data_IF_064080552898
#
_entry.id   IF_064080552898
#
_cell.length_a   1.000
_cell.length_b   1.000
_cell.length_c   1.000
_cell.angle_alpha   90.00
_cell.angle_beta   90.00
_cell.angle_gamma   90.00
#
_symmetry.space_group_name_H-M   'P 1'
#
loop_
_entity.id
_entity.type
_entity.pdbx_description
1 polymer ?
#
# COMPACT_ATOMS: atom_id res chain seq x y z
N UNK A 1 -2.95 23.15 -23.68
CA UNK A 1 -2.08 22.22 -23.71
C UNK A 1 -2.90 21.58 -22.50
N UNK A 2 -3.18 20.19 -23.06
CA UNK A 2 -3.65 19.44 -22.06
C UNK A 2 -2.26 18.64 -21.54
N UNK A 3 -2.07 18.62 -20.28
CA UNK A 3 -0.73 17.97 -19.26
C UNK A 3 -1.11 16.34 -19.60
N UNK A 4 -0.47 15.65 -20.61
CA UNK A 4 -0.15 14.31 -20.75
C UNK A 4 -0.92 13.69 -19.33
N UNK A 5 -1.94 13.21 -18.85
CA UNK A 5 -1.93 12.48 -17.69
C UNK A 5 -1.17 11.53 -18.15
N UNK A 6 -0.01 11.27 -16.84
CA UNK A 6 0.93 10.54 -17.00
C UNK A 6 0.88 9.25 -17.04
N UNK A 7 1.07 8.66 -18.06
CA UNK A 7 1.09 6.93 -19.05
C UNK A 7 1.27 6.44 -17.26
N UNK A 8 1.87 6.45 -16.77
CA UNK A 8 1.83 6.00 -15.11
C UNK A 8 0.43 5.92 -14.50
N UNK A 9 -0.41 6.61 -14.64
CA UNK A 9 -1.44 6.88 -13.86
C UNK A 9 -2.56 6.07 -14.62
N UNK A 10 -2.34 6.07 -16.32
CA UNK A 10 -3.56 5.29 -16.74
C UNK A 10 -3.25 3.74 -16.82
N UNK A 11 -1.98 3.48 -16.64
CA UNK A 11 -1.68 2.33 -16.42
C UNK A 11 -1.94 1.67 -15.19
N UNK A 12 -1.80 2.39 -13.88
CA UNK A 12 -2.53 2.51 -12.88
C UNK A 12 -3.97 1.88 -12.35
N UNK A 13 -4.44 3.08 -13.07
CA UNK A 13 -5.92 2.76 -13.30
C UNK A 13 -6.57 1.81 -14.03
N UNK A 14 -5.56 1.11 -15.08
CA UNK A 14 -6.00 -0.07 -15.61
C UNK A 14 -5.93 -0.89 -15.19
N UNK A 15 -4.33 -1.73 -14.38
CA UNK A 15 -4.43 -2.66 -13.64
C UNK A 15 -5.30 -2.63 -12.43
N UNK A 16 -5.71 -1.38 -11.89
CA UNK A 16 -6.36 -1.63 -11.05
C UNK A 16 -8.03 -2.03 -11.27
N UNK A 17 -8.19 -1.63 -12.60
CA UNK A 17 -9.49 -2.12 -13.23
C UNK A 17 -9.58 -3.88 -13.30
N UNK A 18 -8.58 -3.88 -13.74
CA UNK A 18 -7.99 -5.47 -14.31
C UNK A 18 -7.84 -6.68 -12.94
N UNK A 19 -7.59 -5.78 -11.59
CA UNK A 19 -7.02 -6.97 -10.74
C UNK A 19 -8.74 -6.86 -10.24
N UNK A 20 -8.48 -8.52 -10.31
CA UNK A 20 -9.92 -9.08 -9.67
C UNK A 20 -9.61 -8.86 -8.37
N UNK A 21 -11.05 -8.81 -7.75
CA UNK A 21 -10.60 -8.29 -6.09
C UNK A 21 -10.42 -10.16 -5.74
N UNK A 22 -9.75 -10.24 -4.57
CA UNK A 22 -8.96 -11.60 -3.83
C UNK A 22 -10.22 -12.37 -3.00
N UNK A 23 -10.74 -13.22 -3.56
CA UNK A 23 -12.23 -14.05 -2.59
C UNK A 23 -11.67 -15.03 -1.94
N UNK A 24 -9.99 -15.39 -1.49
CA UNK A 24 -9.55 -16.27 -0.70
C UNK A 24 -8.92 -17.47 -1.97
N UNK A 25 -9.38 -17.26 -3.12
CA UNK A 25 -8.38 -18.33 -4.02
C UNK A 25 -7.44 -17.73 -5.10
N UNK A 26 -6.79 -18.37 -5.28
CA UNK A 26 -5.06 -18.06 -6.30
C UNK A 26 -4.72 -17.21 -5.42
N UNK A 27 -4.20 -17.20 -4.61
CA UNK A 27 -3.63 -16.61 -3.87
C UNK A 27 -2.18 -15.92 -4.53
N UNK A 28 -1.09 -17.14 -4.93
CA UNK A 28 -0.16 -16.67 -5.61
C UNK A 28 0.11 -15.50 -6.90
N UNK A 29 -1.12 -15.75 -7.67
CA UNK A 29 -1.58 -14.95 -8.60
C UNK A 29 -2.05 -13.31 -8.34
N UNK A 30 -2.47 -13.61 -7.44
CA UNK A 30 -3.44 -12.28 -6.30
C UNK A 30 -1.87 -11.52 -6.00
N UNK A 31 -1.12 -11.76 -4.93
CA UNK A 31 -0.20 -11.60 -4.40
C UNK A 31 0.90 -10.81 -5.20
N UNK A 32 0.93 -11.53 -6.22
CA UNK A 32 2.28 -10.91 -7.62
C UNK A 32 1.95 -9.98 -7.86
N UNK A 33 0.49 -9.94 -8.23
CA UNK A 33 -0.38 -9.03 -9.02
C UNK A 33 -0.38 -7.71 -8.16
N UNK A 34 -0.62 -7.79 -6.80
CA UNK A 34 -0.68 -6.59 -5.77
C UNK A 34 0.96 -6.58 -5.61
N UNK A 35 1.56 -7.18 -5.55
CA UNK A 35 3.34 -6.75 -4.95
C UNK A 35 3.66 -5.72 -6.42
N UNK A 36 3.43 -6.06 -7.33
CA UNK A 36 4.16 -5.07 -8.82
C UNK A 36 2.93 -3.44 -8.27
N UNK A 37 1.72 -4.05 -7.81
CA UNK A 37 1.31 -2.54 -7.86
C UNK A 37 1.73 -1.97 -7.18
N UNK A 38 2.00 -2.39 -5.81
CA UNK A 38 2.40 -1.84 -4.61
C UNK A 38 4.13 -1.32 -4.99
N UNK A 39 4.78 -1.90 -5.69
CA UNK A 39 5.73 -1.65 -6.10
C UNK A 39 6.20 -0.55 -6.94
N UNK A 40 4.95 -0.15 -8.34
CA UNK A 40 5.24 0.63 -8.78
C UNK A 40 4.44 2.15 -8.47
N UNK A 41 3.60 2.05 -6.91
CA UNK A 41 3.32 2.64 -6.13
C UNK A 41 4.12 2.73 -5.18
N UNK A 42 5.83 2.72 -4.80
CA UNK A 42 7.15 2.87 -4.27
C UNK A 42 6.78 2.81 -2.69
N UNK A 43 5.53 2.22 -2.29
CA UNK A 43 5.20 1.41 -0.72
C UNK A 43 5.22 -0.23 -0.71
N UNK A 44 5.61 -0.66 -1.38
CA UNK A 44 6.23 -2.47 -1.53
C UNK A 44 6.94 -2.52 0.21
N UNK A 45 8.05 -1.63 0.02
CA UNK A 45 8.96 -1.81 1.16
C UNK A 45 8.32 -1.78 2.48
N UNK A 46 7.07 -1.23 2.47
CA UNK A 46 6.17 -1.13 4.31
C UNK A 46 5.72 -2.85 4.52
N UNK A 47 6.15 -3.60 3.62
CA UNK A 47 5.67 -5.37 3.93
C UNK A 47 6.98 -5.69 3.97
N UNK A 48 8.06 -5.28 4.02
CA UNK A 48 9.55 -5.69 4.96
C UNK A 48 9.54 -6.04 5.92
N UNK A 49 9.40 -7.77 6.64
CA UNK A 49 9.20 -7.70 7.60
C UNK A 49 10.69 -7.23 8.85
N UNK A 50 11.98 -7.02 7.99
CA UNK A 50 12.94 -6.06 8.30
C UNK A 50 13.24 -4.85 8.60
N UNK A 51 11.82 -4.35 7.83
CA UNK A 51 11.42 -2.75 7.83
C UNK A 51 11.65 -2.14 9.44
N UNK A 52 12.39 -1.26 10.39
CA UNK A 52 11.90 -0.42 11.42
C UNK A 52 11.00 -0.34 11.77
N UNK A 53 10.45 -0.76 13.07
CA UNK A 53 8.77 0.07 13.22
C UNK A 53 9.26 1.78 13.22
N UNK A 54 7.96 2.33 13.45
CA UNK A 54 7.97 4.06 13.11
C UNK A 54 8.07 4.18 14.73
N UNK A 55 9.27 4.56 15.34
CA UNK A 55 9.97 5.38 16.12
C UNK A 55 8.83 5.95 17.08
N UNK A 56 8.34 5.84 18.27
CA UNK A 56 7.69 7.14 18.50
C UNK A 56 8.48 8.54 18.70
N UNK A 57 7.11 9.33 18.39
CA UNK A 57 7.44 10.93 18.64
C UNK A 57 8.83 11.02 19.72
N UNK A 58 9.90 11.33 19.29
CA UNK A 58 10.92 12.45 20.62
C UNK A 58 10.97 13.68 20.61
N UNK A 59 10.92 14.60 21.36
CA UNK A 59 10.73 16.37 21.42
C UNK A 59 12.52 16.46 20.83
N UNK A 60 13.56 15.75 20.95
CA UNK A 60 14.59 16.13 20.21
C UNK A 60 14.51 15.57 18.61
N UNK A 61 13.34 15.09 18.49
CA UNK A 61 13.41 14.62 16.81
C UNK A 61 14.16 15.35 15.47
N UNK A 62 14.96 15.06 15.09
CA UNK A 62 15.41 15.66 14.13
C UNK A 62 13.81 16.25 12.89
N UNK A 63 13.97 17.15 11.96
CA UNK A 63 13.13 17.34 11.41
C UNK A 63 13.03 16.42 9.94
N UNK A 64 14.25 15.98 10.03
CA UNK A 64 14.74 14.61 8.68
C UNK A 64 13.72 13.37 9.56
N UNK A 65 13.68 13.08 10.79
CA UNK A 65 13.19 11.80 11.67
C UNK A 65 11.66 12.15 11.29
N UNK A 66 11.59 13.47 12.09
CA UNK A 66 9.96 13.70 11.84
C UNK A 66 8.91 13.36 10.53
N UNK A 67 9.89 13.96 8.98
CA UNK A 67 9.41 13.80 7.94
C UNK A 67 9.93 12.17 7.55
N UNK A 68 10.58 11.61 8.18
CA UNK A 68 10.21 10.50 7.73
C UNK A 68 9.54 9.22 8.22
N UNK A 69 9.05 9.97 9.25
CA UNK A 69 7.88 9.33 9.64
C UNK A 69 6.61 9.17 9.35
N UNK A 70 6.35 10.44 9.12
CA UNK A 70 5.19 11.06 8.58
C UNK A 70 4.86 10.43 7.49
N UNK A 71 6.11 10.48 6.42
CA UNK A 71 6.24 9.89 5.46
C UNK A 71 5.93 8.18 5.26
N UNK A 72 6.71 7.65 6.22
CA UNK A 72 6.06 6.18 6.82
C UNK A 72 4.50 5.87 7.15
N UNK A 73 3.87 6.76 7.86
CA UNK A 73 2.62 6.21 8.14
C UNK A 73 1.62 6.65 6.81
N UNK A 74 2.20 7.58 6.26
CA UNK A 74 1.23 7.79 5.24
C UNK A 74 1.40 6.63 3.90
N UNK A 75 3.06 5.83 3.80
CA UNK A 75 2.79 4.58 3.08
C UNK A 75 2.66 3.65 3.46
N UNK A 76 2.44 3.47 4.65
CA UNK A 76 1.50 2.21 5.22
C UNK A 76 0.08 2.47 5.31
N UNK A 77 -0.33 3.51 5.09
CA UNK A 77 -1.82 3.67 4.72
C UNK A 77 -2.48 3.43 3.56
N UNK A 78 -1.36 3.83 2.97
CA UNK A 78 -1.25 3.92 1.09
C UNK A 78 -1.45 2.33 1.18
N UNK A 79 -0.70 1.41 1.19
CA UNK A 79 0.27 0.24 1.32
C UNK A 79 -1.36 -0.94 2.04
N UNK A 80 -2.17 -0.43 3.17
CA UNK A 80 -3.05 -1.01 3.52
C UNK A 80 -4.26 -1.09 2.78
N UNK A 81 -4.60 0.34 2.17
CA UNK A 81 -5.91 1.32 1.47
C UNK A 81 -5.60 0.22 -0.01
N UNK A 82 -4.79 0.01 -0.56
CA UNK A 82 -4.70 -0.63 -1.74
C UNK A 82 -5.32 -2.11 -1.34
N UNK A 83 -4.20 -2.92 -0.44
CA UNK A 83 -4.40 -4.03 -0.12
C UNK A 83 -6.05 -4.37 0.21
N UNK A 84 -6.84 -4.08 0.99
CA UNK A 84 -8.32 -3.75 1.29
C UNK A 84 -9.05 -3.35 0.53
N UNK A 85 -8.60 -2.61 -0.67
CA UNK A 85 -9.68 -2.49 -1.67
C UNK A 85 -9.58 -3.34 -2.38
N UNK A 86 -8.84 -4.30 -3.01
CA UNK A 86 -8.66 -5.98 -3.64
C UNK A 86 -8.84 -6.81 -3.10
N UNK A 87 -9.81 -6.54 -1.87
CA UNK A 87 -10.27 -7.74 -0.90
C UNK A 87 -11.95 -7.77 -1.64
N UNK A 88 -12.62 -9.14 -1.00
CA UNK A 88 -14.05 -8.98 -1.35
C UNK A 88 -14.52 -8.52 -0.18
N UNK A 89 -15.58 -8.11 -0.33
CA UNK A 89 -16.30 -7.34 0.86
C UNK A 89 -16.25 -7.78 2.30
N UNK A 90 -16.67 -9.65 2.34
CA UNK A 90 -16.47 -10.04 3.16
C UNK A 90 -15.33 -10.27 3.85
N UNK A 91 -13.56 -10.13 2.91
CA UNK A 91 -12.58 -10.46 3.45
C UNK A 91 -12.15 -9.08 3.98
N UNK A 92 -12.83 -7.90 3.47
CA UNK A 92 -12.31 -6.17 3.89
C UNK A 92 -13.14 -6.15 5.54
N UNK A 93 -14.02 -6.77 5.25
CA UNK A 93 -14.98 -6.54 6.82
C UNK A 93 -14.15 -7.37 8.06
N UNK A 94 -13.58 -8.45 7.47
CA UNK A 94 -12.77 -9.37 8.62
C UNK A 94 -11.52 -8.71 8.48
N UNK A 95 -11.11 -8.21 7.64
CA UNK A 95 -9.13 -7.27 8.09
C UNK A 95 -9.27 -6.03 8.28
N UNK A 96 -10.48 -4.90 7.81
CA UNK A 96 -10.73 -3.58 8.27
C UNK A 96 -9.77 -3.04 9.04
N UNK A 97 -10.17 -4.10 10.30
CA UNK A 97 -9.56 -3.61 11.51
C UNK A 97 -8.73 -4.29 12.31
N UNK A 98 -8.09 -5.49 11.72
CA UNK A 98 -6.73 -5.81 12.24
C UNK A 98 -5.50 -4.80 11.81
N UNK A 99 -4.91 -4.66 13.14
CA UNK A 99 -3.33 -3.73 13.38
C UNK A 99 -2.62 -4.65 12.59
N UNK A 100 -1.37 -4.47 11.94
CA UNK A 100 -0.13 -5.13 12.30
C UNK A 100 0.28 -5.46 13.41
N UNK A 101 0.78 -6.59 13.92
CA UNK A 101 1.27 -7.14 14.84
C UNK A 101 2.62 -6.44 15.78
#
# INVERSE_FOLDING_TARGET
MALPINSNIKLLYLDAIRLDRFDGTNYMRWKDKMTFLLTTLKVSYVLDPKLQPIQAPKENDSKGVKNARLKCEEDELICRGHILNYLTDRLYDLYRNMSSP
#
